data_IF_384923217512
#
_entry.id   IF_384923217512
#
_cell.length_a   1.000
_cell.length_b   1.000
_cell.length_c   1.000
_cell.angle_alpha   90.00
_cell.angle_beta   90.00
_cell.angle_gamma   90.00
#
_symmetry.space_group_name_H-M   'P 1'
#
loop_
_entity.id
_entity.type
_entity.pdbx_description
1 polymer ?
#
# COMPACT_ATOMS: atom_id res chain seq x y z
N UNK A 1 49.04 10.80 -12.84
CA UNK A 1 48.59 10.43 -12.03
C UNK A 1 47.17 10.54 -12.14
N UNK A 2 46.26 9.93 -12.96
CA UNK A 2 45.19 10.18 -14.14
C UNK A 2 43.75 9.85 -13.28
N UNK A 3 43.87 8.69 -12.73
CA UNK A 3 43.08 8.11 -12.56
C UNK A 3 42.26 7.54 -10.74
N UNK A 4 43.05 7.95 -10.16
CA UNK A 4 43.18 7.29 -8.43
C UNK A 4 41.97 8.37 -7.98
N UNK A 5 41.66 9.72 -8.50
CA UNK A 5 41.03 10.80 -8.14
C UNK A 5 39.41 9.97 -8.27
N UNK A 6 39.18 9.32 -9.31
CA UNK A 6 37.65 9.02 -9.69
C UNK A 6 37.48 7.72 -9.29
N UNK A 7 38.14 6.65 -8.51
CA UNK A 7 37.79 5.99 -8.25
C UNK A 7 37.53 5.76 -6.69
N UNK A 8 38.19 7.00 -5.90
CA UNK A 8 37.56 7.37 -4.25
C UNK A 8 36.05 8.33 -4.28
N UNK A 9 35.58 8.24 -5.39
CA UNK A 9 34.29 9.36 -5.04
C UNK A 9 32.64 8.43 -5.73
N UNK A 10 33.35 7.19 -5.11
CA UNK A 10 31.76 6.38 -5.86
C UNK A 10 31.62 5.41 -4.40
N UNK A 11 32.59 5.51 -2.94
CA UNK A 11 32.36 3.86 -2.05
C UNK A 11 31.25 4.72 -0.82
N UNK A 12 30.04 4.21 -1.13
CA UNK A 12 29.19 3.56 0.04
C UNK A 12 28.80 4.90 1.10
N UNK A 13 28.45 5.56 0.58
CA UNK A 13 27.11 6.88 1.12
C UNK A 13 25.87 6.41 0.51
N UNK A 14 24.74 7.09 1.40
CA UNK A 14 23.45 6.91 1.20
C UNK A 14 22.90 7.79 0.05
N UNK A 15 22.80 7.03 -1.09
CA UNK A 15 22.34 8.05 -2.30
C UNK A 15 21.10 8.29 -1.99
N UNK A 16 20.52 9.49 -2.86
CA UNK A 16 19.17 10.04 -2.99
C UNK A 16 18.06 8.98 -3.28
N UNK A 17 18.65 8.36 -4.14
CA UNK A 17 18.31 6.88 -4.79
C UNK A 17 17.61 6.08 -3.88
N UNK A 18 18.58 5.76 -2.69
CA UNK A 18 18.20 4.91 -1.94
C UNK A 18 17.40 5.50 -0.88
N UNK A 19 17.63 6.65 -0.19
CA UNK A 19 16.70 7.32 0.15
C UNK A 19 15.41 7.25 -0.30
N UNK A 20 14.67 7.72 -1.55
CA UNK A 20 13.85 7.81 -2.16
C UNK A 20 12.82 6.45 -1.98
N UNK A 21 13.71 5.33 -2.71
CA UNK A 21 13.31 3.97 -2.44
C UNK A 21 13.24 3.77 -0.78
N UNK A 22 13.70 3.47 -0.16
CA UNK A 22 13.13 3.77 1.54
C UNK A 22 11.68 4.46 1.87
N UNK A 23 12.01 5.90 1.62
CA UNK A 23 10.71 6.62 1.51
C UNK A 23 9.52 6.34 0.91
N UNK A 24 9.50 5.91 -0.03
CA UNK A 24 8.30 4.98 -0.87
C UNK A 24 8.11 3.93 -0.38
N UNK A 25 8.97 3.14 0.01
CA UNK A 25 8.24 2.14 0.73
C UNK A 25 7.54 2.02 1.97
N UNK A 26 8.24 3.09 2.68
CA UNK A 26 7.34 3.45 4.06
C UNK A 26 6.05 4.25 3.84
N UNK A 27 6.29 4.96 2.61
CA UNK A 27 4.72 5.43 2.47
C UNK A 27 3.65 4.44 2.11
N UNK A 28 4.10 3.73 1.12
CA UNK A 28 3.16 2.46 0.67
C UNK A 28 2.97 1.47 1.60
N UNK A 29 3.74 0.86 2.66
CA UNK A 29 3.78 0.26 3.87
C UNK A 29 2.56 0.58 4.68
N UNK A 30 3.04 2.07 5.24
CA UNK A 30 1.77 3.01 6.32
C UNK A 30 0.99 2.49 5.45
N UNK A 31 0.53 3.46 4.10
CA UNK A 31 -1.06 3.22 3.32
C UNK A 31 -1.69 2.02 3.35
N UNK A 32 -0.76 0.93 3.43
CA UNK A 32 -1.72 -0.09 3.27
C UNK A 32 -1.92 -0.88 4.58
N UNK A 33 -1.66 -0.19 5.70
CA UNK A 33 -2.35 -0.71 7.38
C UNK A 33 -3.70 -0.64 7.14
N UNK A 34 -4.73 0.72 7.08
CA UNK A 34 -6.19 0.71 6.65
C UNK A 34 -6.37 0.02 5.71
N UNK A 35 -6.40 -0.29 4.64
CA UNK A 35 -6.94 -1.07 4.22
C UNK A 35 -7.13 -2.35 4.77
N UNK A 36 -5.50 -3.15 5.02
CA UNK A 36 -5.58 -4.44 5.47
C UNK A 36 -6.05 -4.70 6.77
N UNK A 37 -6.93 -4.07 7.64
CA UNK A 37 -7.18 -3.87 8.62
C UNK A 37 -9.00 -3.83 8.34
N UNK A 38 -9.44 -2.80 7.25
CA UNK A 38 -10.56 -2.53 6.95
C UNK A 38 -11.20 -3.85 6.31
N UNK A 39 -10.69 -4.44 5.47
CA UNK A 39 -10.98 -5.67 4.90
C UNK A 39 -10.93 -7.05 5.31
N UNK A 40 -10.12 -6.86 6.85
CA UNK A 40 -10.44 -7.65 7.83
C UNK A 40 -11.61 -7.50 8.92
N UNK A 41 -11.93 -6.46 8.95
CA UNK A 41 -13.18 -6.21 9.94
C UNK A 41 -14.68 -5.92 8.82
N UNK A 42 -14.30 -5.91 7.41
CA UNK A 42 -15.66 -6.23 6.31
C UNK A 42 -15.86 -7.22 6.17
N UNK A 43 -14.65 -8.68 6.21
CA UNK A 43 -15.20 -9.74 5.91
C UNK A 43 -15.55 -10.81 6.81
N UNK A 44 -14.80 -10.72 8.05
CA UNK A 44 -15.43 -11.09 9.41
C UNK A 44 -16.92 -10.81 10.17
N UNK A 45 -17.25 -9.21 9.79
CA UNK A 45 -18.49 -9.15 10.35
C UNK A 45 -19.36 -9.83 8.81
N UNK A 46 -19.24 -9.04 7.82
CA UNK A 46 -19.85 -10.80 6.84
C UNK A 46 -19.96 -12.17 7.06
N UNK A 47 -18.77 -12.96 7.59
CA UNK A 47 -19.10 -13.92 7.67
C UNK A 47 -20.08 -14.78 8.63
N UNK A 48 -19.69 -13.66 9.67
CA UNK A 48 -20.63 -13.94 11.00
C UNK A 48 -22.18 -13.88 10.81
N UNK A 49 -21.94 -12.77 10.10
CA UNK A 49 -23.67 -12.39 9.64
C UNK A 49 -24.30 -13.24 8.56
N UNK A 50 -23.75 -14.06 7.68
CA UNK A 50 -24.22 -14.95 6.79
C UNK A 50 -24.33 -16.35 7.45
N UNK A 51 -23.53 -16.27 8.36
CA UNK A 51 -23.64 -17.83 9.40
C UNK A 51 -24.88 -17.29 10.13
N UNK A 52 -25.17 -16.37 10.51
CA UNK A 52 -26.12 -16.32 11.70
C UNK A 52 -27.51 -16.22 10.87
N UNK A 53 -28.07 -15.63 9.70
CA UNK A 53 -28.52 -15.39 9.19
C UNK A 53 -28.74 -15.98 7.53
N UNK A 54 -28.58 -17.27 7.51
CA UNK A 54 -28.10 -17.61 5.65
C UNK A 54 -28.99 -17.23 4.33
N UNK A 55 -30.28 -17.04 5.17
CA UNK A 55 -31.24 -16.18 4.50
C UNK A 55 -31.22 -15.20 3.08
N UNK A 56 -30.14 -14.08 4.18
CA UNK A 56 -29.74 -12.90 3.54
C UNK A 56 -28.22 -13.03 2.86
N UNK A 57 -27.51 -14.35 2.67
CA UNK A 57 -26.41 -13.80 2.72
C UNK A 57 -25.87 -13.65 1.04
N UNK A 58 -26.90 -13.41 0.10
CA UNK A 58 -26.64 -12.91 -0.76
C UNK A 58 -26.63 -11.21 -0.68
N UNK A 59 -27.54 -11.18 0.17
CA UNK A 59 -27.36 -9.56 0.07
C UNK A 59 -26.26 -9.14 1.45
N UNK A 60 -26.27 -9.59 1.61
CA UNK A 60 -25.15 -9.31 3.08
C UNK A 60 -23.31 -9.48 2.27
N UNK A 61 -23.80 -10.22 0.67
CA UNK A 61 -22.22 -10.80 0.28
C UNK A 61 -22.28 -9.04 -0.86
N UNK A 62 -23.48 -8.43 -1.41
CA UNK A 62 -23.31 -7.11 -2.12
C UNK A 62 -22.70 -5.99 -0.98
N UNK A 63 -23.66 -5.93 0.11
CA UNK A 63 -22.91 -4.84 0.82
C UNK A 63 -21.46 -5.01 1.40
N UNK A 64 -21.05 -6.20 1.52
CA UNK A 64 -19.70 -6.70 2.23
C UNK A 64 -18.74 -6.44 0.73
N UNK A 65 -18.81 -6.71 -1.04
CA UNK A 65 -18.48 -6.20 -1.67
C UNK A 65 -18.34 -4.58 -1.87
N UNK A 66 -19.04 -3.95 -1.37
CA UNK A 66 -19.41 -2.57 -1.75
C UNK A 66 -18.62 -1.62 -0.45
N UNK A 67 -18.29 -2.60 0.37
CA UNK A 67 -17.27 -1.95 1.62
C UNK A 67 -16.16 -2.02 1.21
N UNK A 68 -15.83 -3.68 1.01
CA UNK A 68 -14.59 -3.68 0.69
C UNK A 68 -14.29 -3.05 -0.86
N UNK A 69 -14.86 -2.21 -1.95
CA UNK A 69 -14.22 -1.70 -3.01
C UNK A 69 -14.02 0.20 -2.23
N UNK A 70 -15.09 0.01 -1.26
CA UNK A 70 -14.74 1.32 -0.43
C UNK A 70 -13.47 1.52 -0.05
N UNK A 71 -13.03 0.62 0.90
CA UNK A 71 -11.99 0.25 1.76
C UNK A 71 -10.56 0.55 0.48
N UNK A 72 -10.94 -0.20 -1.01
CA UNK A 72 -9.51 -0.81 -2.09
C UNK A 72 -9.31 0.94 -2.59
N UNK A 73 -10.69 1.57 -2.89
CA UNK A 73 -10.94 3.00 -3.61
C UNK A 73 -9.57 3.91 -3.01
N UNK A 74 -9.65 3.66 -1.31
CA UNK A 74 -9.03 4.75 -0.43
C UNK A 74 -6.78 4.23 -0.55
N UNK A 75 -6.82 3.07 -0.57
CA UNK A 75 -6.05 2.27 -0.38
C UNK A 75 -5.25 2.19 -2.19
N UNK A 76 -5.82 2.62 -2.77
CA UNK A 76 -5.19 2.56 -4.15
C UNK A 76 -4.95 4.38 -4.40
N UNK A 77 -5.41 5.31 -3.42
CA UNK A 77 -4.73 6.61 -3.48
C UNK A 77 -3.61 6.79 -2.64
N UNK A 78 -3.28 5.95 -1.34
CA UNK A 78 -1.96 5.92 -0.99
C UNK A 78 -1.14 4.96 -1.94
N UNK A 79 -1.43 4.27 -2.93
CA UNK A 79 -0.78 3.20 -3.94
C UNK A 79 -0.20 4.39 -5.28
N UNK A 80 -0.99 5.04 -5.14
CA UNK A 80 -0.90 5.92 -6.56
C UNK A 80 0.34 7.44 -5.79
N UNK A 81 -0.02 7.94 -4.77
CA UNK A 81 0.96 8.65 -4.24
C UNK A 81 2.48 8.12 -4.46
N UNK A 82 2.97 6.70 -4.11
CA UNK A 82 4.09 6.10 -3.83
C UNK A 82 4.85 5.87 -4.95
N UNK A 83 4.19 5.83 -5.91
CA UNK A 83 4.50 6.24 -8.25
C UNK A 83 4.45 7.57 -8.40
N UNK A 84 3.99 8.45 -7.85
CA UNK A 84 4.15 9.98 -8.07
C UNK A 84 5.26 10.21 -7.56
N UNK A 85 5.76 9.81 -6.09
CA UNK A 85 6.96 10.17 -5.23
C UNK A 85 8.19 9.72 -6.04
N UNK A 86 7.73 8.18 -6.63
CA UNK A 86 8.98 7.54 -6.94
C UNK A 86 9.33 8.32 -8.20
N UNK A 87 8.69 8.83 -9.16
CA UNK A 87 8.58 9.44 -10.81
C UNK A 87 8.62 11.05 -11.00
N UNK A 88 9.01 11.49 -9.55
CA UNK A 88 9.11 13.45 -9.68
C UNK A 88 10.65 12.64 -9.08
N UNK A 89 11.27 12.32 -8.75
CA UNK A 89 12.27 12.05 -8.69
C UNK A 89 13.48 11.74 -9.47
N UNK A 90 13.00 11.70 -10.73
CA UNK A 90 13.75 10.94 -12.12
C UNK A 90 13.83 12.48 -12.76
#
# INVERSE_FOLDING_TARGET
MTEAGLILAQAGGVTDTGLAALAGGLVYGLAAIGPGVGVGLVFSSAIQAMARQPEMAGQTRTTMFLGFALIEALALIGFVLSFILQGAGG
#
